data_IF_754290540824
#
_entry.id   IF_754290540824
#
_cell.length_a   1.000
_cell.length_b   1.000
_cell.length_c   1.000
_cell.angle_alpha   90.00
_cell.angle_beta   90.00
_cell.angle_gamma   90.00
#
_symmetry.space_group_name_H-M   'P 1'
#
loop_
_entity.id
_entity.type
_entity.pdbx_description
1 polymer ?
#
# COMPACT_ATOMS: atom_id res chain seq x y z
N UNK A 1 -23.64 -30.54 -26.95
CA UNK A 1 -23.37 -29.82 -25.43
C UNK A 1 -21.93 -29.32 -25.88
N UNK A 2 -21.47 -27.69 -26.21
CA UNK A 2 -20.67 -27.41 -26.37
C UNK A 2 -20.22 -26.49 -24.63
N UNK A 3 -19.54 -27.51 -24.06
CA UNK A 3 -18.56 -26.40 -22.56
C UNK A 3 -19.04 -25.77 -21.61
N UNK A 4 -19.54 -26.40 -21.04
CA UNK A 4 -19.78 -25.62 -19.66
C UNK A 4 -18.08 -25.62 -19.44
N UNK A 5 -17.86 -24.00 -19.42
CA UNK A 5 -16.48 -23.27 -19.34
C UNK A 5 -16.47 -23.24 -18.17
N UNK A 6 -17.27 -23.38 -16.91
CA UNK A 6 -16.82 -23.42 -15.27
C UNK A 6 -17.77 -24.87 -14.98
N UNK A 7 -16.38 -25.42 -14.38
CA UNK A 7 -16.84 -26.17 -13.46
C UNK A 7 -16.79 -25.89 -12.44
N UNK A 8 -17.65 -25.53 -11.46
CA UNK A 8 -17.53 -25.30 -9.52
C UNK A 8 -17.79 -26.40 -8.92
N UNK A 9 -16.64 -26.83 -8.13
CA UNK A 9 -17.09 -27.89 -7.57
C UNK A 9 -16.89 -27.60 -6.26
N UNK A 10 -18.06 -27.63 -5.20
CA UNK A 10 -18.80 -26.43 -4.37
C UNK A 10 -17.63 -27.78 -3.17
N UNK A 11 -16.74 -26.83 -2.54
CA UNK A 11 -16.07 -27.45 -1.98
C UNK A 11 -16.45 -27.66 -0.44
N UNK A 12 -17.49 -27.04 -0.06
CA UNK A 12 -18.19 -27.48 1.04
C UNK A 12 -19.46 -27.28 0.35
N UNK A 13 -20.38 -28.73 1.25
CA UNK A 13 -21.68 -28.63 0.96
C UNK A 13 -22.54 -28.19 2.74
N UNK A 14 -22.88 -27.52 3.37
CA UNK A 14 -23.81 -27.80 4.51
C UNK A 14 -24.76 -27.69 4.39
N UNK A 15 -25.86 -28.53 4.45
CA UNK A 15 -27.51 -28.77 4.73
C UNK A 15 -28.39 -27.89 3.54
N UNK A 16 -27.54 -28.39 1.87
CA UNK A 16 -28.61 -28.27 0.83
C UNK A 16 -28.01 -26.67 0.06
N UNK A 17 -27.08 -26.09 0.51
CA UNK A 17 -26.28 -24.72 0.54
C UNK A 17 -25.06 -25.18 -0.14
N UNK A 18 -25.02 -24.23 -1.67
CA UNK A 18 -23.37 -24.30 -2.13
C UNK A 18 -22.68 -23.09 -1.38
N UNK A 19 -21.82 -23.12 -0.67
CA UNK A 19 -20.76 -22.26 -0.10
C UNK A 19 -19.87 -21.95 -1.20
N UNK A 20 -19.96 -21.17 -1.32
CA UNK A 20 -18.18 -20.36 -2.64
C UNK A 20 -17.66 -20.05 -1.56
N UNK A 21 -16.70 -20.58 -1.88
CA UNK A 21 -15.01 -19.75 -1.00
C UNK A 21 -14.51 -18.89 -1.81
N UNK A 22 -14.39 -17.73 -1.40
CA UNK A 22 -14.49 -16.60 -2.17
C UNK A 22 -12.55 -16.89 -2.54
N UNK A 23 -11.78 -16.83 -2.99
CA UNK A 23 -10.85 -16.86 -3.26
C UNK A 23 -9.75 -15.64 -2.21
N UNK A 24 -8.40 -16.14 -1.58
CA UNK A 24 -7.53 -15.22 -1.12
C UNK A 24 -7.33 -13.84 -1.81
N UNK A 25 -7.72 -12.96 -1.30
CA UNK A 25 -6.56 -11.64 -1.33
C UNK A 25 -5.49 -11.56 -1.73
N UNK A 26 -4.90 -11.54 -3.22
CA UNK A 26 -3.19 -11.55 -3.44
C UNK A 26 -2.88 -10.01 -3.32
N UNK A 27 -1.70 -9.69 -3.63
CA UNK A 27 -0.93 -8.43 -3.86
C UNK A 27 -1.05 -8.12 -5.05
N UNK A 28 -0.81 -7.10 -5.54
CA UNK A 28 -0.49 -6.56 -7.34
C UNK A 28 0.94 -6.25 -6.81
N UNK A 29 1.56 -5.67 -8.04
CA UNK A 29 3.08 -5.60 -8.27
C UNK A 29 3.65 -4.40 -6.78
N UNK A 30 4.80 -4.14 -6.92
CA UNK A 30 5.14 -2.99 -5.53
C UNK A 30 5.14 -1.58 -6.31
N UNK A 31 4.58 -0.27 -5.66
CA UNK A 31 4.40 0.92 -6.24
C UNK A 31 5.18 1.52 -6.04
N UNK A 32 6.51 0.89 -4.87
CA UNK A 32 7.14 1.82 -4.41
C UNK A 32 8.59 1.66 -5.29
N UNK A 33 9.51 2.76 -6.42
CA UNK A 33 10.64 2.41 -6.24
C UNK A 33 12.06 2.60 -5.34
N UNK A 34 12.87 1.58 -5.43
CA UNK A 34 14.08 1.88 -4.70
C UNK A 34 13.95 1.84 -3.29
N UNK A 35 12.48 1.22 -3.04
CA UNK A 35 12.02 1.25 -1.48
C UNK A 35 13.43 0.78 -0.25
N UNK A 36 14.06 0.02 -0.58
CA UNK A 36 15.76 -0.40 -0.03
C UNK A 36 16.59 0.79 -0.12
N UNK A 37 16.56 2.16 -0.67
CA UNK A 37 17.62 2.97 -0.83
C UNK A 37 18.43 2.80 -1.43
N UNK A 38 18.71 1.61 -1.80
CA UNK A 38 19.87 0.78 -2.80
C UNK A 38 20.77 2.09 -3.36
N UNK A 39 20.09 3.24 -3.94
CA UNK A 39 20.71 4.18 -4.73
C UNK A 39 20.10 5.77 -4.39
N UNK A 40 20.67 6.83 -4.44
CA UNK A 40 20.37 8.20 -4.07
C UNK A 40 19.39 8.49 -5.42
N UNK A 41 18.28 7.79 -5.61
CA UNK A 41 17.72 7.90 -6.49
C UNK A 41 16.15 8.15 -6.40
N UNK A 42 14.84 8.53 -7.17
CA UNK A 42 13.64 8.37 -7.15
C UNK A 42 13.04 8.96 -5.91
N UNK A 43 13.60 9.22 -5.19
CA UNK A 43 13.17 10.02 -3.95
C UNK A 43 13.51 11.55 -3.92
N UNK A 44 12.51 12.15 -3.57
CA UNK A 44 12.52 13.58 -3.47
C UNK A 44 12.69 14.16 -2.08
N UNK A 45 14.04 14.59 -1.92
CA UNK A 45 14.45 15.03 -0.46
C UNK A 45 14.20 16.32 0.33
N UNK A 46 13.32 16.64 1.16
CA UNK A 46 13.92 17.97 1.74
C UNK A 46 14.79 17.96 2.68
N UNK A 47 15.14 19.39 3.09
CA UNK A 47 16.17 19.36 4.07
C UNK A 47 16.02 18.36 5.29
N UNK A 48 17.09 17.96 5.27
CA UNK A 48 17.87 16.90 6.57
C UNK A 48 17.60 15.48 6.11
N UNK A 49 17.13 15.50 5.10
CA UNK A 49 16.78 13.91 4.62
C UNK A 49 18.43 13.80 3.31
N UNK A 50 18.74 12.23 3.87
CA UNK A 50 19.57 11.76 3.02
C UNK A 50 19.50 10.47 2.67
N UNK A 51 19.84 9.98 1.44
CA UNK A 51 19.91 8.56 1.56
C UNK A 51 21.45 7.93 1.15
N UNK A 52 21.91 7.17 1.51
CA UNK A 52 23.43 6.43 1.54
C UNK A 52 23.40 5.36 2.44
N UNK A 53 23.97 4.15 2.21
CA UNK A 53 24.53 3.10 2.06
C UNK A 53 23.31 2.08 2.76
N UNK A 54 22.34 2.09 1.87
CA UNK A 54 21.10 1.08 1.63
C UNK A 54 19.88 1.55 2.95
N UNK A 55 19.72 3.15 3.28
CA UNK A 55 18.89 3.82 4.03
C UNK A 55 18.71 5.03 3.68
N UNK A 56 17.22 5.61 3.93
CA UNK A 56 17.38 7.26 4.45
C UNK A 56 17.36 7.32 5.86
N UNK A 57 17.75 8.58 6.24
CA UNK A 57 17.96 9.39 7.45
C UNK A 57 17.66 10.66 7.37
N UNK A 58 17.18 11.00 8.10
CA UNK A 58 16.49 12.28 8.89
C UNK A 58 17.56 12.38 9.59
N UNK A 59 17.94 13.98 9.70
CA UNK A 59 18.62 14.40 10.23
C UNK A 59 18.30 15.81 11.12
N UNK A 60 17.57 15.83 12.34
CA UNK A 60 17.23 17.02 12.86
C UNK A 60 16.36 18.00 11.48
N UNK A 61 15.71 16.84 10.95
CA UNK A 61 14.39 17.33 9.82
C UNK A 61 13.31 18.42 10.67
N UNK A 62 13.04 19.74 9.98
CA UNK A 62 11.93 20.36 10.98
C UNK A 62 10.61 20.03 10.06
N UNK A 63 9.98 20.31 10.78
CA UNK A 63 8.43 20.06 10.56
C UNK A 63 7.91 20.19 8.78
N UNK A 64 7.14 19.20 8.35
CA UNK A 64 6.86 19.44 6.53
C UNK A 64 7.82 19.46 5.64
N UNK A 65 9.04 19.19 5.81
CA UNK A 65 10.22 18.57 5.22
C UNK A 65 9.89 17.52 5.08
N UNK A 66 9.82 16.71 3.77
CA UNK A 66 9.83 15.66 3.50
C UNK A 66 10.58 15.05 2.82
N UNK A 67 10.75 13.73 2.79
CA UNK A 67 11.16 12.17 1.93
C UNK A 67 9.65 11.93 1.40
N UNK A 68 10.29 12.20 -0.04
CA UNK A 68 8.33 11.96 -0.77
C UNK A 68 8.64 11.25 -2.64
N UNK A 69 8.05 10.80 -2.65
CA UNK A 69 8.18 9.51 -4.02
C UNK A 69 6.68 9.44 -4.57
N UNK A 70 6.67 9.57 -6.17
CA UNK A 70 5.10 9.57 -6.68
C UNK A 70 4.75 7.91 -6.87
N UNK A 71 3.79 7.59 -6.34
CA UNK A 71 4.17 6.12 -6.57
C UNK A 71 2.82 5.51 -8.19
N UNK A 72 2.33 7.16 -9.02
CA UNK A 72 1.73 6.80 -10.17
C UNK A 72 -0.29 7.18 -9.72
N UNK A 73 -1.01 6.63 -10.49
CA UNK A 73 -2.25 7.10 -10.29
C UNK A 73 -3.00 5.71 -9.32
N UNK A 74 -3.71 6.39 -7.57
CA UNK A 74 -4.39 5.52 -7.30
C UNK A 74 -5.69 5.29 -7.77
N UNK A 75 -6.53 4.30 -7.40
CA UNK A 75 -7.92 4.04 -7.43
C UNK A 75 -8.55 4.19 -5.80
N UNK A 76 -9.41 5.51 -6.09
CA UNK A 76 -10.57 5.51 -4.78
C UNK A 76 -10.95 4.40 -4.40
N UNK A 77 -10.96 4.32 -3.20
CA UNK A 77 -11.89 3.08 -2.94
C UNK A 77 -11.21 1.47 -3.21
N UNK A 78 -9.90 1.54 -3.48
CA UNK A 78 -8.95 0.47 -3.60
C UNK A 78 -8.32 0.37 -2.42
N UNK A 79 -8.07 -0.64 -1.71
CA UNK A 79 -7.16 -1.31 -0.96
C UNK A 79 -5.68 -1.42 -1.04
N UNK A 80 -4.80 -0.56 -0.37
CA UNK A 80 -3.29 -1.07 -0.08
C UNK A 80 -3.00 -1.41 1.32
N UNK A 81 -1.91 -2.54 1.03
CA UNK A 81 -1.18 -2.79 2.00
C UNK A 81 -0.18 -2.10 1.81
N UNK A 82 0.70 -1.75 2.69
CA UNK A 82 1.91 -1.02 3.49
C UNK A 82 2.99 -1.45 4.26
N UNK A 83 4.85 -1.71 3.72
CA UNK A 83 5.08 -1.94 5.01
C UNK A 83 6.40 -0.69 5.25
N UNK A 84 6.81 -0.63 6.44
CA UNK A 84 7.81 0.40 6.50
C UNK A 84 8.74 -0.01 7.60
N UNK A 85 10.40 0.01 7.45
CA UNK A 85 11.15 -0.08 8.67
C UNK A 85 11.35 1.48 9.06
N UNK A 86 10.92 1.28 10.32
CA UNK A 86 11.96 2.62 11.43
C UNK A 86 12.52 2.53 12.46
N UNK A 87 13.77 3.31 12.86
CA UNK A 87 14.43 2.75 13.52
C UNK A 87 15.23 4.43 14.06
N UNK A 88 15.99 4.01 15.08
CA UNK A 88 16.44 5.46 15.84
C UNK A 88 15.86 6.89 15.78
N UNK A 89 14.74 6.89 16.04
CA UNK A 89 13.69 7.55 16.02
C UNK A 89 13.90 8.63 17.28
N UNK A 90 14.06 9.95 16.77
CA UNK A 90 13.92 10.75 18.20
C UNK A 90 12.69 11.87 17.09
N UNK A 91 11.83 12.55 17.88
CA UNK A 91 10.64 13.49 17.61
C UNK A 91 10.08 12.19 17.26
N UNK A 92 8.92 13.09 16.85
CA UNK A 92 7.23 11.98 15.74
C UNK A 92 7.39 12.13 14.41
N UNK A 93 6.74 11.49 13.79
CA UNK A 93 6.41 11.54 12.32
C UNK A 93 5.45 11.33 12.24
N UNK A 94 4.63 11.34 10.73
CA UNK A 94 3.65 10.86 9.87
C UNK A 94 4.16 10.46 8.59
N UNK A 95 3.26 9.03 8.22
CA UNK A 95 3.11 8.58 6.73
C UNK A 95 1.89 8.86 6.43
N UNK A 96 1.96 9.00 5.12
CA UNK A 96 0.63 9.50 4.24
C UNK A 96 0.77 8.83 3.39
N UNK A 97 -0.01 8.46 2.83
CA UNK A 97 -0.23 7.48 1.09
C UNK A 97 -1.66 7.69 0.02
N UNK A 98 -1.57 7.95 -0.89
CA UNK A 98 -2.92 8.34 -1.22
C UNK A 98 -4.07 8.67 -0.71
N UNK A 99 -3.66 9.95 0.18
CA UNK A 99 -4.52 10.59 0.74
C UNK A 99 -5.02 10.37 2.06
N UNK A 100 -4.34 9.51 2.72
CA UNK A 100 -4.40 8.78 3.81
C UNK A 100 -3.00 9.33 4.64
N UNK A 101 -3.63 9.67 5.81
CA UNK A 101 -2.16 9.47 7.20
C UNK A 101 -2.47 8.22 7.62
N UNK A 102 -1.54 7.15 7.15
CA UNK A 102 -1.41 5.50 7.93
C UNK A 102 -0.96 5.47 8.76
N UNK A 103 -0.27 7.44 9.26
CA UNK A 103 0.31 7.31 10.45
C UNK A 103 -0.03 8.64 11.26
N UNK A 104 -0.63 9.11 11.63
CA UNK A 104 -0.53 10.56 11.75
C UNK A 104 0.19 10.93 12.42
N UNK A 105 0.85 10.53 13.63
CA UNK A 105 2.02 11.01 14.80
C UNK A 105 1.92 10.05 15.77
N UNK A 106 3.46 9.55 15.06
CA UNK A 106 3.62 8.42 15.58
C UNK A 106 5.47 8.16 16.14
N UNK A 107 6.08 8.26 17.39
CA UNK A 107 7.35 7.65 17.11
C UNK A 107 7.44 5.98 17.49
N UNK A 108 6.85 5.24 16.99
CA UNK A 108 6.89 3.92 16.70
C UNK A 108 8.20 3.72 16.02
N UNK A 109 9.35 2.32 16.69
CA UNK A 109 10.07 1.80 15.76
C UNK A 109 9.95 0.53 15.58
N UNK A 110 10.32 -0.07 14.44
CA UNK A 110 10.04 -1.55 13.82
C UNK A 110 9.61 -1.80 12.26
N UNK A 111 9.29 -2.48 12.25
CA UNK A 111 8.27 -2.71 10.85
C UNK A 111 7.26 -2.51 11.43
N UNK A 112 6.74 -1.15 10.36
CA UNK A 112 5.01 -0.92 10.67
C UNK A 112 5.00 -1.30 9.53
N UNK A 113 3.28 -2.17 9.30
CA UNK A 113 2.32 -2.52 8.38
C UNK A 113 0.97 -2.65 8.53
N UNK A 114 0.16 -2.21 7.62
CA UNK A 114 -0.99 -2.21 8.05
C UNK A 114 -1.54 -2.19 6.31
N UNK A 115 -2.82 -2.14 6.11
CA UNK A 115 -3.64 -1.95 5.17
C UNK A 115 -4.64 -0.48 4.97
N UNK A 116 -5.06 0.05 4.01
CA UNK A 116 -5.35 0.99 4.37
C UNK A 116 -6.72 1.23 3.36
N UNK A 117 -7.45 2.53 2.39
CA UNK A 117 -8.49 2.75 1.87
C UNK A 117 -7.80 3.85 0.66
N UNK A 118 -7.75 3.98 -0.20
CA UNK A 118 -6.79 5.24 -0.99
C UNK A 118 -8.28 5.97 -1.09
N UNK A 119 -8.30 7.23 -0.72
CA UNK A 119 -9.14 8.22 -0.82
C UNK A 119 -8.56 9.66 -1.57
N UNK A 120 -7.76 9.33 -2.42
CA UNK A 120 -7.30 10.34 -3.63
C UNK A 120 -6.95 9.34 -4.55
N UNK A 121 -6.92 10.02 -5.46
CA UNK A 121 -6.06 9.47 -7.39
C UNK A 121 -4.67 9.64 -7.08
N UNK A 122 -4.29 11.38 -6.02
CA UNK A 122 -2.79 11.60 -6.11
C UNK A 122 -2.06 10.38 -5.62
N UNK A 123 -0.97 9.94 -6.30
CA UNK A 123 -0.21 8.66 -5.86
C UNK A 123 1.12 9.13 -5.23
N UNK A 124 0.60 10.24 -3.97
CA UNK A 124 1.57 10.69 -3.17
C UNK A 124 2.19 9.68 -1.97
N UNK A 125 3.59 9.63 -1.96
CA UNK A 125 4.09 8.59 -0.76
C UNK A 125 4.95 9.77 0.05
N UNK A 126 4.57 10.30 1.39
CA UNK A 126 5.91 10.92 1.79
C UNK A 126 6.11 10.27 3.75
N UNK A 127 6.84 10.77 3.80
CA UNK A 127 7.12 11.16 5.37
C UNK A 127 7.71 12.21 6.04
N UNK A 128 7.18 12.93 7.16
CA UNK A 128 7.65 13.87 7.27
C UNK A 128 7.98 14.20 8.91
N UNK A 129 8.30 15.15 9.18
CA UNK A 129 8.14 15.35 10.73
C UNK A 129 6.56 15.42 11.36
N UNK A 130 6.10 15.17 12.21
CA UNK A 130 4.23 15.52 12.42
C UNK A 130 4.45 16.65 13.65
N UNK A 131 5.49 17.10 14.15
CA UNK A 131 5.26 18.04 15.39
C UNK A 131 5.45 19.43 15.09
N UNK A 132 5.02 20.07 15.22
CA UNK A 132 4.81 21.71 15.31
C UNK A 132 5.90 22.34 15.95
N UNK A 133 6.54 21.93 16.99
CA UNK A 133 7.60 21.93 17.33
C UNK A 133 9.17 21.61 17.90
N UNK A 134 9.27 20.54 17.02
CA UNK A 134 10.09 19.51 17.08
C UNK A 134 11.01 19.20 15.75
N UNK A 135 12.07 19.13 15.75
CA UNK A 135 12.56 18.09 14.64
C UNK A 135 12.29 16.51 14.96
N UNK A 136 12.68 15.84 13.74
CA UNK A 136 12.43 14.60 13.80
C UNK A 136 13.88 14.06 13.09
N UNK A 137 14.65 12.88 14.33
CA UNK A 137 15.75 11.89 13.44
C UNK A 137 15.07 10.67 13.31
N UNK A 138 15.10 9.81 12.01
CA UNK A 138 14.89 8.84 12.30
C UNK A 138 15.97 8.12 10.91
N UNK A 139 15.50 6.94 11.10
CA UNK A 139 16.54 5.87 9.78
C UNK A 139 15.27 5.19 9.39
N UNK A 140 15.05 5.03 8.05
CA UNK A 140 14.14 4.50 7.47
C UNK A 140 14.85 3.67 6.11
N UNK A 141 14.00 2.34 5.86
CA UNK A 141 14.17 1.46 4.96
C UNK A 141 13.69 0.47 5.16
N UNK A 142 13.01 -0.72 3.68
CA UNK A 142 12.37 -1.14 3.34
C UNK A 142 11.08 -0.78 3.06
N UNK A 143 10.56 0.24 2.07
CA UNK A 143 9.24 1.34 2.02
C UNK A 143 8.75 -0.02 1.02
N UNK A 144 7.79 -0.74 1.00
CA UNK A 144 6.28 -0.70 -0.10
C UNK A 144 4.87 -0.73 0.26
N UNK A 145 4.49 0.07 -1.32
CA UNK A 145 3.09 0.27 -1.01
C UNK A 145 2.60 -0.88 -2.25
N UNK A 146 1.81 -1.86 -1.80
CA UNK A 146 0.79 -2.99 -2.73
C UNK A 146 -0.48 -2.83 -2.84
N UNK A 147 -1.30 -2.58 -3.69
CA UNK A 147 -2.82 -2.74 -4.50
C UNK A 147 -3.18 -4.25 -3.14
N UNK A 148 -4.09 -4.41 -3.05
CA UNK A 148 -4.68 -6.13 -2.36
C UNK A 148 -5.97 -5.92 -3.54
N UNK A 149 -5.51 -7.14 -4.11
CA UNK A 149 -6.17 -7.35 -5.40
C UNK A 149 -7.40 -8.86 -4.53
N UNK A 150 -8.46 -7.90 -4.58
CA UNK A 150 -9.65 -8.95 -3.77
C UNK A 150 -9.80 -9.85 -4.95
N UNK A 151 -9.64 -11.19 -3.94
CA UNK A 151 -9.89 -12.43 -4.86
C UNK A 151 -11.95 -12.85 -5.60
N UNK A 152 -12.23 -11.69 -6.18
CA UNK A 152 -13.73 -11.66 -6.60
C UNK A 152 -13.12 -13.15 -7.78
N UNK A 153 -14.24 -13.39 -8.01
CA UNK A 153 -14.39 -13.91 -9.07
C UNK A 153 -14.77 -13.29 -10.53
N UNK A 154 -14.05 -12.76 -11.40
CA UNK A 154 -14.23 -11.76 -12.21
C UNK A 154 -15.24 -12.56 -13.86
N UNK A 155 -16.19 -12.76 -13.74
CA UNK A 155 -17.02 -13.37 -14.68
C UNK A 155 -16.97 -12.69 -15.75
N UNK A 156 -16.59 -12.45 -17.15
CA UNK A 156 -16.28 -12.04 -18.18
C UNK A 156 -17.11 -12.49 -19.10
N UNK A 157 -17.96 -12.58 -19.65
CA UNK A 157 -19.25 -12.89 -20.29
C UNK A 157 -18.56 -12.90 -21.99
N UNK A 158 -18.14 -13.67 -22.96
CA UNK A 158 -17.65 -13.55 -24.40
C UNK A 158 -19.57 -13.23 -25.06
N UNK A 159 -20.52 -13.40 -24.65
CA UNK A 159 -22.26 -13.07 -25.29
C UNK A 159 -22.90 -13.08 -24.85
N UNK A 160 -23.99 -12.63 -25.03
CA UNK A 160 -24.69 -11.83 -24.78
C UNK A 160 -26.03 -13.55 -24.42
N UNK A 161 -25.81 -13.93 -23.18
CA UNK A 161 -26.62 -15.05 -22.78
C UNK A 161 -28.26 -14.78 -23.41
N UNK A 162 -28.62 -15.69 -24.38
CA UNK A 162 -29.96 -15.82 -24.50
C UNK A 162 -30.86 -16.48 -23.72
N UNK A 163 -31.38 -16.09 -22.55
CA UNK A 163 -32.44 -17.05 -21.59
C UNK A 163 -33.27 -17.83 -22.78
N UNK A 164 -32.98 -19.15 -22.11
CA UNK A 164 -33.36 -20.37 -22.94
C UNK A 164 -34.82 -20.27 -21.76
N UNK A 165 -35.92 -19.30 -21.94
CA UNK A 165 -37.10 -19.70 -21.17
C UNK A 165 -37.98 -21.11 -21.96
N UNK A 166 -38.34 -22.36 -20.71
CA UNK A 166 -38.61 -23.37 -20.72
C UNK A 166 -39.81 -22.77 -20.04
#
# INVERSE_FOLDING_TARGET
LDKASIVTTPTAYDNGKILSVKPAPSLGSELVTNGDFATDSDWTKGTGWTISGGVTTANNVPNLQRLQQGLGTSIIGSKYKYSINISNVSGFYSVYIFGVYVLATSNTEGIIEGEFTATSTNGAFWVAGASASGLISATIDNVSVKEVIDGDFDFTRNSSATRVNS
#
